data_IF_076097711095
#
_entry.id   IF_076097711095
#
_cell.length_a   1.000
_cell.length_b   1.000
_cell.length_c   1.000
_cell.angle_alpha   90.00
_cell.angle_beta   90.00
_cell.angle_gamma   90.00
#
_symmetry.space_group_name_H-M   'P 1'
#
loop_
_entity.id
_entity.type
_entity.pdbx_description
1 polymer ?
#
# COMPACT_ATOMS: atom_id res chain seq x y z
N UNK A 1 0.87 9.56 16.50
CA UNK A 1 1.15 8.76 17.10
C UNK A 1 -0.37 7.41 16.25
N UNK A 2 0.48 6.38 15.59
CA UNK A 2 -0.20 5.52 14.90
C UNK A 2 -1.43 4.60 15.73
N UNK A 3 -2.45 4.25 15.13
CA UNK A 3 -3.85 3.53 16.06
C UNK A 3 -2.90 2.20 16.19
N UNK A 4 -2.05 1.55 15.40
CA UNK A 4 -1.28 0.41 15.59
C UNK A 4 -0.41 -0.02 16.65
N UNK A 5 0.13 1.51 17.28
CA UNK A 5 0.84 1.46 18.40
C UNK A 5 0.13 1.83 19.69
N UNK A 6 -1.53 2.56 19.83
CA UNK A 6 -2.26 2.55 20.70
C UNK A 6 -2.67 0.69 21.14
N UNK A 7 -3.42 0.28 19.68
CA UNK A 7 -4.19 -0.77 20.26
C UNK A 7 -4.22 -1.53 18.71
N UNK A 8 -3.78 -2.89 18.27
CA UNK A 8 -4.44 -3.80 17.07
C UNK A 8 -5.67 -3.92 16.98
N UNK A 9 -6.19 -4.50 17.85
CA UNK A 9 -7.90 -4.56 18.19
C UNK A 9 -8.44 -3.32 17.50
N UNK A 10 -7.78 -2.06 18.26
CA UNK A 10 -8.86 -0.63 18.00
C UNK A 10 -8.56 -0.15 16.22
N UNK A 11 -6.99 -0.16 15.91
CA UNK A 11 -6.97 -0.43 14.80
C UNK A 11 -8.01 -0.75 13.56
N UNK A 12 -8.42 -2.15 13.79
CA UNK A 12 -9.05 -3.11 13.09
C UNK A 12 -10.67 -2.58 13.57
N UNK A 13 -11.02 -2.91 14.54
CA UNK A 13 -12.48 -2.57 14.96
C UNK A 13 -13.13 -0.94 14.50
N UNK A 14 -12.24 -0.03 14.60
CA UNK A 14 -12.16 1.22 13.97
C UNK A 14 -12.24 0.98 11.95
N UNK A 15 -11.20 0.87 12.29
CA UNK A 15 -10.32 1.30 10.79
C UNK A 15 -11.12 0.87 9.69
N UNK A 16 -11.69 -0.50 10.07
CA UNK A 16 -12.30 -1.25 8.91
C UNK A 16 -13.67 -0.73 8.95
N UNK A 17 -14.51 -0.04 9.63
CA UNK A 17 -15.16 0.78 9.31
C UNK A 17 -15.23 2.41 8.73
N UNK A 18 -14.29 2.55 8.77
CA UNK A 18 -13.90 3.66 7.84
C UNK A 18 -13.29 3.83 6.86
N UNK A 19 -14.13 4.88 5.66
CA UNK A 19 -13.40 4.47 4.80
C UNK A 19 -12.30 5.66 4.67
N UNK A 20 -11.08 6.02 3.77
CA UNK A 20 -10.44 7.38 3.21
C UNK A 20 -11.37 8.22 3.33
N UNK A 21 -10.92 9.42 3.37
CA UNK A 21 -11.80 10.39 2.92
C UNK A 21 -10.91 11.03 1.72
N UNK A 22 -11.44 10.55 0.87
CA UNK A 22 -10.91 11.52 -0.54
C UNK A 22 -10.84 12.81 -0.61
N UNK A 23 -12.01 13.42 -0.39
CA UNK A 23 -12.50 14.44 -0.91
C UNK A 23 -12.18 15.54 0.19
N UNK A 24 -11.67 15.62 1.08
CA UNK A 24 -11.22 16.29 2.37
C UNK A 24 -10.11 17.11 1.66
N UNK A 25 -10.23 18.36 1.54
CA UNK A 25 -9.73 19.59 1.05
C UNK A 25 -8.19 19.69 2.26
N UNK A 26 -6.95 19.29 1.36
CA UNK A 26 -5.81 19.74 2.31
C UNK A 26 -5.28 20.98 2.00
N UNK A 27 -5.22 21.95 2.90
CA UNK A 27 -4.44 23.53 2.93
C UNK A 27 -2.85 23.66 2.22
N UNK A 28 -2.60 22.34 2.27
CA UNK A 28 -1.07 21.25 1.24
C UNK A 28 -0.88 20.28 1.39
N UNK A 29 -0.72 20.06 -0.24
CA UNK A 29 -0.50 18.29 -0.65
C UNK A 29 0.42 18.25 -0.39
N UNK A 30 1.67 18.57 0.07
CA UNK A 30 2.66 17.77 0.98
C UNK A 30 2.43 17.64 2.27
N UNK A 31 3.06 16.36 2.97
CA UNK A 31 2.88 16.55 4.43
C UNK A 31 3.99 17.35 4.98
N UNK A 32 3.66 17.89 6.48
CA UNK A 32 4.48 18.95 6.84
C UNK A 32 6.05 18.45 7.39
N UNK A 33 5.55 17.20 7.44
CA UNK A 33 7.40 16.17 8.32
C UNK A 33 7.73 15.45 7.00
N UNK A 34 7.87 16.17 5.72
CA UNK A 34 8.49 15.66 4.76
C UNK A 34 9.66 15.87 4.77
N UNK A 35 10.58 14.93 4.41
CA UNK A 35 12.13 15.37 4.52
C UNK A 35 12.29 15.31 3.13
N UNK A 36 12.73 15.99 2.66
CA UNK A 36 12.69 16.49 1.39
C UNK A 36 14.40 15.73 0.90
N UNK A 37 15.47 15.58 1.13
CA UNK A 37 16.52 15.41 0.90
C UNK A 37 16.54 13.81 1.10
N UNK A 38 15.70 13.13 1.68
CA UNK A 38 15.50 11.49 1.96
C UNK A 38 14.62 11.27 0.72
N UNK A 39 13.56 12.07 0.41
CA UNK A 39 12.67 11.89 -0.88
C UNK A 39 14.01 12.21 -1.84
N UNK A 40 14.33 12.73 -2.28
CA UNK A 40 15.26 13.01 -3.37
C UNK A 40 16.63 11.88 -3.48
N UNK A 41 16.72 10.87 -2.67
CA UNK A 41 17.32 10.00 -2.68
C UNK A 41 16.59 8.91 -3.03
N UNK A 42 15.40 8.88 -3.07
CA UNK A 42 14.68 7.42 -3.27
C UNK A 42 15.00 6.83 -4.68
N UNK A 43 15.43 8.13 -5.71
CA UNK A 43 15.36 7.49 -7.43
C UNK A 43 17.11 6.66 -7.27
N UNK A 44 18.26 7.18 -6.75
CA UNK A 44 19.16 6.38 -6.28
C UNK A 44 19.63 5.57 -6.18
N UNK A 45 18.15 5.18 -5.08
CA UNK A 45 17.96 3.67 -4.28
C UNK A 45 17.41 2.59 -4.93
N UNK A 46 16.50 3.05 -5.86
CA UNK A 46 15.58 2.41 -6.54
C UNK A 46 16.79 2.29 -7.83
N UNK A 47 17.63 3.02 -8.70
CA UNK A 47 18.79 2.44 -9.74
C UNK A 47 19.36 1.25 -9.03
N UNK A 48 19.51 1.47 -7.44
CA UNK A 48 20.49 0.18 -7.58
C UNK A 48 20.06 -1.06 -6.59
N UNK A 49 18.58 -1.05 -6.50
CA UNK A 49 18.06 -2.28 -5.98
C UNK A 49 16.60 -2.48 -6.88
N UNK A 50 16.21 -1.85 -7.80
CA UNK A 50 15.05 -2.08 -8.07
C UNK A 50 14.35 -3.31 -8.46
N UNK A 51 15.22 -4.09 -8.63
CA UNK A 51 14.91 -5.64 -8.85
C UNK A 51 14.64 -6.23 -7.46
N UNK A 52 15.14 -6.17 -6.45
CA UNK A 52 14.84 -6.02 -4.62
C UNK A 52 13.56 -5.45 -4.27
N UNK A 53 13.40 -4.20 -4.90
CA UNK A 53 11.79 -3.74 -4.47
C UNK A 53 10.86 -4.19 -5.45
N UNK A 54 11.13 -4.00 -6.82
CA UNK A 54 9.85 -4.53 -7.59
C UNK A 54 9.41 -6.28 -7.28
N UNK A 55 10.49 -6.95 -6.95
CA UNK A 55 9.94 -8.27 -6.55
C UNK A 55 9.48 -8.47 -4.99
N UNK A 56 10.32 -7.43 -3.82
CA UNK A 56 9.14 -6.95 -2.78
C UNK A 56 7.72 -6.93 -3.23
N UNK A 57 7.36 -5.91 -3.85
CA UNK A 57 5.98 -5.45 -3.80
C UNK A 57 5.38 -6.24 -4.53
N UNK A 58 5.63 -7.10 -5.62
CA UNK A 58 4.96 -8.20 -6.18
C UNK A 58 5.04 -9.48 -5.08
N UNK A 59 5.32 -9.57 -4.34
CA UNK A 59 5.52 -11.01 -3.50
C UNK A 59 4.57 -10.27 -2.36
N UNK A 60 4.39 -8.89 -2.02
CA UNK A 60 3.73 -8.45 -0.85
C UNK A 60 2.45 -8.49 -1.67
N UNK A 61 1.98 -7.92 -2.99
CA UNK A 61 1.11 -8.00 -3.29
C UNK A 61 -0.26 -9.22 -3.56
N UNK A 62 0.93 -10.42 -3.87
CA UNK A 62 0.79 -11.80 -3.63
C UNK A 62 -0.18 -11.86 -2.57
N UNK A 63 0.68 -11.96 -1.04
CA UNK A 63 0.57 -12.25 -0.29
C UNK A 63 -1.02 -11.23 0.26
N UNK A 64 -1.06 -10.47 0.11
CA UNK A 64 -2.04 -9.19 0.22
C UNK A 64 -3.53 -9.47 -0.27
N UNK A 65 -3.51 -10.39 -1.21
CA UNK A 65 -4.90 -11.16 -1.93
C UNK A 65 -5.84 -11.57 -1.18
N UNK A 66 -4.47 -12.56 -0.24
CA UNK A 66 -5.70 -13.72 0.90
C UNK A 66 -6.17 -13.14 1.71
N UNK A 67 -6.47 -11.89 1.92
CA UNK A 67 -6.87 -10.82 2.72
C UNK A 67 -8.12 -10.80 2.54
N UNK A 68 -9.13 -11.47 2.97
CA UNK A 68 -10.64 -11.48 2.12
C UNK A 68 -11.79 -10.47 1.87
N UNK A 69 -11.25 -9.17 2.69
CA UNK A 69 -11.58 -7.87 2.25
C UNK A 69 -11.00 -6.86 0.98
N UNK A 70 -9.61 -7.44 0.81
CA UNK A 70 -8.81 -6.90 -0.24
C UNK A 70 -9.15 -7.87 -1.48
N UNK A 71 -9.34 -9.02 -1.18
CA UNK A 71 -9.66 -10.22 -2.32
C UNK A 71 -10.98 -9.42 -2.45
N UNK A 72 -12.09 -9.51 -2.44
CA UNK A 72 -13.89 -8.96 -2.31
C UNK A 72 -13.15 -7.79 -3.05
N UNK A 73 -12.96 -6.90 -2.46
CA UNK A 73 -12.72 -5.62 -2.76
C UNK A 73 -12.03 -6.00 -4.85
N UNK A 74 -11.04 -6.60 -4.79
CA UNK A 74 -10.34 -6.67 -6.02
C UNK A 74 -11.36 -7.41 -7.33
N UNK A 75 -12.06 -8.51 -6.60
CA UNK A 75 -12.96 -9.34 -7.43
C UNK A 75 -14.14 -8.59 -7.77
N UNK A 76 -14.55 -7.71 -7.36
CA UNK A 76 -15.68 -6.52 -7.46
C UNK A 76 -15.70 -5.90 -8.65
N UNK A 77 -14.28 -5.34 -8.73
CA UNK A 77 -13.91 -4.42 -10.19
C UNK A 77 -14.12 -4.92 -11.33
N UNK A 78 -13.82 -6.30 -11.54
CA UNK A 78 -13.83 -7.03 -12.87
C UNK A 78 -12.69 -6.79 -13.79
N UNK A 79 -11.75 -6.36 -12.92
CA UNK A 79 -10.03 -5.91 -13.65
C UNK A 79 -9.59 -6.98 -13.56
N UNK A 80 -9.74 -8.14 -13.20
CA UNK A 80 -9.01 -9.75 -12.89
C UNK A 80 -9.51 -10.89 -13.01
N UNK A 81 -10.83 -10.79 -13.73
CA UNK A 81 -11.92 -11.58 -14.51
C UNK A 81 -11.24 -12.66 -15.60
N UNK A 82 -10.13 -12.21 -16.76
CA UNK A 82 -9.51 -12.92 -17.71
C UNK A 82 -7.78 -12.38 -17.28
N UNK A 83 -7.39 -13.15 -18.23
CA UNK A 83 -5.60 -13.21 -18.18
C UNK A 83 -5.62 -11.67 -19.05
N UNK A 84 -5.97 -11.07 -19.94
CA UNK A 84 -5.57 -9.41 -20.43
C UNK A 84 -6.30 -8.68 -19.61
N UNK A 85 -7.10 -8.72 -18.82
CA UNK A 85 -7.43 -7.52 -17.97
C UNK A 85 -6.50 -7.51 -16.56
N UNK A 86 -6.12 -8.62 -16.17
CA UNK A 86 -5.51 -9.37 -14.94
C UNK A 86 -3.77 -8.67 -15.82
N UNK A 87 -3.70 -8.71 -17.01
CA UNK A 87 -1.96 -8.21 -17.34
C UNK A 87 -2.07 -6.74 -17.40
N UNK A 88 -3.21 -6.45 -17.88
CA UNK A 88 -3.44 -4.49 -17.60
C UNK A 88 -3.11 -4.29 -16.35
N UNK A 89 -4.02 -4.52 -15.48
CA UNK A 89 -3.92 -4.35 -13.95
C UNK A 89 -2.67 -3.95 -13.36
N UNK A 90 -2.13 -5.60 -13.36
CA UNK A 90 -0.77 -4.98 -13.10
C UNK A 90 0.38 -4.50 -13.36
N UNK A 91 0.47 -4.81 -14.69
CA UNK A 91 1.08 -3.68 -15.61
C UNK A 91 1.13 -1.70 -15.65
N UNK A 92 -0.09 -1.29 -15.38
CA UNK A 92 -0.23 -0.05 -14.84
C UNK A 92 -0.14 0.07 -13.58
N UNK A 93 -0.34 -1.14 -12.48
CA UNK A 93 0.66 -1.01 -10.90
C UNK A 93 1.86 -0.52 -11.17
N UNK A 94 2.77 -2.00 -12.26
CA UNK A 94 4.30 -1.99 -11.90
C UNK A 94 4.79 -0.23 -12.80
N UNK A 95 4.11 -0.01 -13.81
CA UNK A 95 4.45 1.81 -14.41
C UNK A 95 4.21 2.74 -13.66
N UNK A 96 3.19 2.83 -12.67
CA UNK A 96 3.19 3.58 -11.90
C UNK A 96 3.47 4.08 -11.03
N UNK A 97 3.74 2.80 -9.79
CA UNK A 97 4.65 2.48 -8.89
C UNK A 97 6.77 2.88 -9.57
N UNK A 98 6.45 2.79 -10.48
CA UNK A 98 7.78 2.85 -11.09
C UNK A 98 7.65 4.10 -11.15
N UNK A 99 6.78 4.93 -12.00
CA UNK A 99 6.87 6.21 -11.79
C UNK A 99 7.35 6.70 -10.52
N UNK A 100 6.81 7.16 -10.09
CA UNK A 100 6.85 7.84 -8.49
C UNK A 100 8.14 7.53 -8.23
N UNK A 101 9.20 6.27 -8.10
CA UNK A 101 10.45 6.26 -7.46
C UNK A 101 11.28 6.83 -8.74
N UNK A 102 11.25 7.10 -9.97
CA UNK A 102 12.24 7.59 -10.99
C UNK A 102 11.85 8.81 -11.37
N UNK A 103 10.59 9.87 -10.98
CA UNK A 103 10.10 10.56 -11.13
C UNK A 103 9.94 11.80 -9.58
N UNK A 104 9.35 12.48 -9.68
CA UNK A 104 9.21 13.87 -8.72
C UNK A 104 7.31 13.76 -8.47
N UNK A 105 7.40 12.93 -7.42
CA UNK A 105 6.31 12.83 -6.78
C UNK A 105 5.65 14.27 -5.90
N UNK A 106 6.41 15.12 -5.78
CA UNK A 106 6.12 16.42 -4.97
C UNK A 106 5.66 17.52 -5.81
N UNK A 107 6.15 17.77 -7.31
CA UNK A 107 6.20 18.68 -8.51
C UNK A 107 4.71 18.48 -9.12
N UNK A 108 3.64 19.40 -8.55
CA UNK A 108 2.13 19.36 -9.84
C UNK A 108 2.77 19.18 -11.32
N UNK A 109 2.36 18.39 -11.99
CA UNK A 109 2.23 18.20 -13.63
C UNK A 109 3.75 17.29 -13.78
N UNK A 110 4.08 17.20 -13.10
CA UNK A 110 5.28 15.44 -12.82
C UNK A 110 4.25 14.30 -13.41
N UNK A 111 5.33 13.48 -13.87
CA UNK A 111 4.47 12.23 -14.38
C UNK A 111 3.92 11.44 -12.83
N UNK A 112 5.33 11.13 -12.29
CA UNK A 112 4.62 10.51 -10.18
C UNK A 112 3.62 11.44 -10.15
N UNK A 113 3.70 12.28 -9.84
CA UNK A 113 2.37 13.40 -9.20
C UNK A 113 1.04 13.59 -9.66
N UNK A 114 0.88 12.88 -11.73
CA UNK A 114 -0.10 12.96 -12.42
C UNK A 114 -0.46 11.28 -12.52
N UNK A 115 0.40 10.75 -12.07
CA UNK A 115 0.01 8.96 -11.61
C UNK A 115 -0.90 8.62 -10.63
N UNK A 116 0.19 9.24 -9.30
CA UNK A 116 -0.17 9.19 -7.84
C UNK A 116 -1.83 9.87 -7.63
N UNK A 117 -2.19 10.75 -8.26
CA UNK A 117 -3.44 11.38 -9.10
C UNK A 117 -4.58 10.25 -9.31
N UNK A 118 -4.29 9.65 -10.43
CA UNK A 118 -4.86 8.72 -11.49
C UNK A 118 -5.30 7.46 -10.09
N UNK A 119 -4.21 6.84 -9.38
CA UNK A 119 -4.59 6.28 -8.50
C UNK A 119 -5.27 6.71 -7.48
N UNK A 120 -4.95 7.77 -6.53
CA UNK A 120 -5.81 7.97 -5.49
C UNK A 120 -7.72 7.88 -6.31
N UNK A 121 -7.94 8.64 -7.09
CA UNK A 121 -8.95 8.69 -8.41
C UNK A 121 -9.61 7.73 -8.26
N UNK A 122 -8.77 6.53 -8.74
CA UNK A 122 -9.47 4.90 -8.68
C UNK A 122 -9.55 4.40 -7.96
N UNK A 123 -8.71 4.80 -6.45
CA UNK A 123 -9.32 4.40 -4.72
C UNK A 123 -10.66 5.05 -4.90
N UNK A 124 -10.72 6.06 -4.59
CA UNK A 124 -12.19 7.02 -4.96
C UNK A 124 -13.22 6.24 -5.23
N UNK A 125 -12.89 6.15 -6.60
CA UNK A 125 -14.14 5.81 -7.01
C UNK A 125 -14.40 4.21 -7.05
N UNK A 126 -13.78 3.43 -6.48
CA UNK A 126 -14.09 2.35 -6.27
C UNK A 126 -14.72 2.05 -4.60
N UNK A 127 -13.97 3.02 -4.07
CA UNK A 127 -14.46 3.18 -2.86
C UNK A 127 -15.93 3.72 -2.54
N UNK A 128 -16.40 4.56 -3.43
CA UNK A 128 -17.65 5.26 -2.91
C UNK A 128 -18.77 4.05 -4.21
N UNK A 129 -18.09 3.57 -4.81
CA UNK A 129 -19.18 2.81 -5.86
C UNK A 129 -19.45 1.45 -4.71
N UNK A 130 -17.85 0.73 -4.05
CA UNK A 130 -18.42 -0.48 -3.20
C UNK A 130 -18.72 -0.21 -2.17
N UNK A 131 -19.40 1.43 -1.51
CA UNK A 131 -19.69 1.45 -0.15
C UNK A 131 -21.43 2.51 -0.57
N UNK A 132 -21.39 2.06 -1.52
CA UNK A 132 -22.70 3.11 -1.78
C UNK A 132 -24.13 2.18 -0.61
N UNK A 133 -24.80 2.62 -0.12
CA UNK A 133 -25.46 2.44 0.81
C UNK A 133 -25.32 1.97 2.39
N UNK A 134 -23.80 1.78 2.44
CA UNK A 134 -23.56 1.67 3.83
C UNK A 134 -23.31 2.93 4.52
N UNK A 135 -23.29 2.36 6.29
CA UNK A 135 -22.98 3.71 7.05
C UNK A 135 -21.93 3.68 7.80
N UNK A 136 -20.59 4.93 7.62
CA UNK A 136 -19.06 4.37 7.94
C UNK A 136 -19.51 4.74 9.11
N UNK A 137 -18.84 4.16 10.04
CA UNK A 137 -18.45 3.65 11.98
C UNK A 137 -19.38 2.29 11.90
N UNK A 138 -20.14 2.07 11.35
CA UNK A 138 -21.27 0.97 11.55
C UNK A 138 -21.04 -0.49 10.40
N UNK A 139 -20.62 -0.09 9.41
CA UNK A 139 -20.10 -1.54 8.73
C UNK A 139 -18.79 -1.32 8.07
N UNK A 140 -18.87 -2.43 7.45
CA UNK A 140 -17.70 -2.60 7.04
C UNK A 140 -17.46 -2.49 5.53
N UNK A 141 -16.42 -1.38 5.07
CA UNK A 141 -15.93 -0.30 4.35
C UNK A 141 -14.81 -1.08 3.29
N UNK A 142 -15.10 -1.22 1.91
CA UNK A 142 -14.41 -1.50 1.37
C UNK A 142 -13.28 -0.18 0.60
N UNK A 143 -12.08 -0.32 0.60
CA UNK A 143 -11.18 0.12 0.76
C UNK A 143 -11.22 1.07 1.84
N UNK A 144 -11.49 0.81 2.98
CA UNK A 144 -11.09 0.98 4.31
C UNK A 144 -9.83 1.90 4.89
N UNK A 145 -9.51 2.21 5.96
CA UNK A 145 -8.45 3.10 6.33
C UNK A 145 -7.69 1.53 6.75
N UNK A 146 -7.89 0.58 7.46
CA UNK A 146 -6.85 -0.73 7.09
C UNK A 146 -6.97 -1.47 6.17
N UNK A 147 -7.78 -1.40 4.90
CA UNK A 147 -6.96 -2.19 4.05
C UNK A 147 -6.16 -1.70 3.10
N UNK A 148 -5.89 0.01 3.06
CA UNK A 148 -5.00 1.24 2.68
C UNK A 148 -3.76 1.33 3.40
N UNK A 149 -4.09 0.83 4.86
CA UNK A 149 -2.53 0.59 5.29
C UNK A 149 -1.84 -0.91 5.22
N UNK A 150 -2.66 -2.08 4.85
CA UNK A 150 -2.45 -3.42 4.88
C UNK A 150 -2.05 -3.10 3.44
N UNK A 151 -2.38 -2.45 2.06
CA UNK A 151 -1.93 -2.53 1.26
C UNK A 151 -0.77 -1.52 1.56
N UNK A 152 -0.50 -1.00 1.71
CA UNK A 152 0.79 0.09 2.17
C UNK A 152 2.06 -1.26 2.92
N UNK A 153 1.69 -1.89 3.26
CA UNK A 153 2.12 -3.30 4.33
C UNK A 153 2.94 -4.15 2.76
N UNK A 154 1.94 -4.15 1.97
CA UNK A 154 2.52 -5.24 0.91
C UNK A 154 3.77 -4.51 0.21
N UNK A 155 3.76 -3.28 0.17
CA UNK A 155 4.79 -2.31 -0.82
C UNK A 155 5.81 -2.12 0.54
N UNK A 156 6.23 -2.54 1.76
CA UNK A 156 7.37 -2.08 2.37
C UNK A 156 7.78 -3.06 3.03
N UNK A 157 6.99 -3.93 4.01
CA UNK A 157 7.02 -4.62 5.02
C UNK A 157 8.01 -6.01 4.45
N UNK A 158 8.16 -6.46 3.15
CA UNK A 158 9.23 -7.77 3.38
C UNK A 158 10.51 -6.34 3.29
N UNK A 159 10.67 -5.11 2.82
CA UNK A 159 12.23 -4.55 2.64
C UNK A 159 12.37 -4.15 3.96
N UNK A 160 11.47 -4.32 4.75
CA UNK A 160 12.29 -3.58 6.48
C UNK A 160 11.87 -4.92 7.18
N UNK A 161 11.12 -5.71 7.37
CA UNK A 161 11.55 -7.16 7.70
C UNK A 161 12.29 -8.13 7.20
N UNK A 162 12.86 -8.29 6.04
CA UNK A 162 13.27 -9.51 5.46
C UNK A 162 14.85 -8.70 4.38
N UNK A 163 15.20 -7.88 4.40
CA UNK A 163 15.79 -7.12 3.42
C UNK A 163 17.03 -7.93 2.78
N UNK A 164 17.27 -9.04 3.92
CA UNK A 164 18.75 -9.75 3.00
C UNK A 164 17.82 -10.53 2.16
N UNK A 165 17.15 -11.19 2.69
CA UNK A 165 16.16 -12.49 2.09
C UNK A 165 16.02 -11.81 0.82
N UNK A 166 15.27 -10.50 0.59
CA UNK A 166 14.98 -9.69 -0.84
C UNK A 166 15.88 -9.05 -1.70
N UNK A 167 17.22 -9.63 -1.02
CA UNK A 167 18.55 -8.97 -1.28
C UNK A 167 18.49 -7.23 -1.43
N UNK A 168 17.86 -6.50 -0.97
CA UNK A 168 17.67 -4.82 -0.46
C UNK A 168 18.93 -4.44 0.17
N UNK A 169 18.78 -3.18 0.92
CA UNK A 169 20.14 -2.87 1.13
C UNK A 169 19.97 -2.90 2.83
N UNK A 170 20.95 -3.89 3.74
CA UNK A 170 21.07 -3.76 5.16
C UNK A 170 21.10 -2.51 5.66
N UNK A 171 21.37 -1.20 5.28
CA UNK A 171 22.02 0.19 5.62
C UNK A 171 20.56 0.75 6.26
N UNK A 172 20.61 1.21 7.07
CA UNK A 172 19.83 1.85 8.34
C UNK A 172 18.83 2.51 7.55
N UNK A 173 19.96 3.79 7.09
CA UNK A 173 19.55 4.98 6.24
C UNK A 173 18.76 4.42 4.73
N UNK A 174 18.99 3.55 3.89
CA UNK A 174 18.45 3.21 2.97
C UNK A 174 16.71 2.27 3.31
N UNK A 175 16.45 1.74 4.26
CA UNK A 175 15.54 1.70 4.81
C UNK A 175 14.60 2.52 5.39
N UNK A 176 15.29 3.61 5.92
CA UNK A 176 14.62 4.52 6.94
C UNK A 176 13.62 5.39 5.15
N UNK A 177 14.91 5.23 4.33
CA UNK A 177 14.53 6.23 2.70
C UNK A 177 13.50 5.82 2.34
N UNK A 178 13.31 4.34 2.07
CA UNK A 178 11.81 3.61 1.50
C UNK A 178 11.33 3.94 2.26
N UNK A 179 10.77 3.74 3.83
CA UNK A 179 9.95 3.79 4.60
C UNK A 179 9.41 5.25 4.78
N UNK A 180 10.31 6.08 4.68
CA UNK A 180 10.08 7.29 4.32
C UNK A 180 9.48 8.02 3.30
N UNK A 181 9.56 7.77 2.02
CA UNK A 181 8.82 7.67 1.30
C UNK A 181 7.43 7.58 0.51
N UNK A 182 7.85 6.00 1.46
CA UNK A 182 6.28 5.32 1.32
C UNK A 182 5.15 5.70 2.31
N UNK A 183 5.82 6.59 3.12
CA UNK A 183 4.71 7.72 3.91
C UNK A 183 4.16 8.80 3.45
N UNK A 184 5.09 9.02 2.72
CA UNK A 184 4.28 10.23 1.51
C UNK A 184 3.48 9.71 0.72
N UNK A 185 3.60 8.72 0.12
CA UNK A 185 3.21 8.34 -1.16
C UNK A 185 1.72 7.93 0.19
N UNK A 186 1.60 7.14 1.26
CA UNK A 186 0.56 6.93 2.12
C UNK A 186 -0.55 8.07 2.15
N UNK A 187 0.45 9.15 2.53
CA UNK A 187 -0.62 10.59 2.55
C UNK A 187 -0.89 11.06 1.81
N UNK A 188 -0.15 11.20 0.43
CA UNK A 188 -0.76 11.68 -0.49
C UNK A 188 -1.98 10.62 -1.21
N UNK A 189 -1.91 9.34 -1.24
CA UNK A 189 -3.05 8.93 -1.38
C UNK A 189 -4.08 8.80 -0.57
N UNK A 190 -3.85 9.59 0.63
CA UNK A 190 -5.02 10.23 1.54
C UNK A 190 -5.30 9.28 2.79
N UNK A 191 -4.41 8.75 3.21
CA UNK A 191 -3.93 7.48 4.78
C UNK A 191 -3.38 8.65 5.67
N UNK A 192 -4.46 8.83 6.21
CA UNK A 192 -4.08 9.86 7.44
C UNK A 192 -3.39 9.58 8.31
N UNK A 193 -2.11 9.90 8.76
CA UNK A 193 -1.49 9.92 9.82
C UNK A 193 -1.40 9.07 11.06
N UNK A 194 -2.29 9.15 11.42
CA UNK A 194 -2.69 7.83 12.44
C UNK A 194 -2.74 6.10 11.71
N UNK A 195 -3.34 5.92 10.54
CA UNK A 195 -3.34 4.88 9.93
C UNK A 195 -2.00 4.82 8.94
N UNK A 196 -1.23 5.68 8.96
CA UNK A 196 0.10 5.59 7.84
C UNK A 196 1.21 4.74 8.64
N UNK A 197 1.70 3.77 8.42
CA UNK A 197 2.08 2.45 8.85
C UNK A 197 3.80 2.89 8.96
N UNK A 198 4.18 3.93 7.61
CA UNK A 198 5.27 3.83 7.55
C UNK A 198 5.77 5.23 8.44
N UNK A 199 4.91 5.73 9.20
CA UNK A 199 4.80 7.29 9.99
C UNK A 199 5.48 7.27 11.07
N UNK A 200 7.10 7.40 11.37
CA UNK A 200 7.91 6.83 12.47
C UNK A 200 9.14 6.67 12.58
N UNK A 201 9.93 5.99 13.42
CA UNK A 201 11.04 5.84 13.26
C UNK A 201 11.36 3.93 12.88
N UNK A 202 12.31 3.59 12.11
CA UNK A 202 12.21 2.47 11.55
C UNK A 202 12.10 1.31 12.72
N UNK A 203 12.69 1.57 14.24
CA UNK A 203 12.35 0.54 15.02
C UNK A 203 10.92 0.27 15.17
N UNK A 204 10.13 1.57 15.51
CA UNK A 204 8.33 1.58 15.66
C UNK A 204 8.04 1.23 14.38
N UNK A 205 8.35 1.46 12.90
CA UNK A 205 7.39 0.40 11.94
C UNK A 205 8.01 -0.60 11.06
N UNK A 206 9.42 -1.09 11.88
CA UNK A 206 9.54 -2.75 11.76
C UNK A 206 8.75 -3.67 12.95
N UNK A 207 7.96 -2.86 14.16
CA UNK A 207 7.01 -3.52 15.09
C UNK A 207 5.55 -3.87 14.12
N UNK A 208 5.45 -2.59 13.65
CA UNK A 208 3.93 -2.40 12.81
C UNK A 208 3.92 -3.47 12.29
N UNK A 209 5.13 -3.32 10.95
CA UNK A 209 5.36 -4.46 10.20
C UNK A 209 5.30 -6.08 10.40
N UNK A 210 5.33 -6.15 11.82
CA UNK A 210 5.58 -7.25 12.25
C UNK A 210 4.06 -7.69 12.73
N UNK A 211 3.80 -6.95 13.87
CA UNK A 211 2.81 -7.42 13.67
C UNK A 211 1.30 -7.79 12.81
N UNK A 212 1.39 -6.93 11.51
CA UNK A 212 0.69 -6.90 10.34
C UNK A 212 1.02 -8.16 10.17
N UNK A 213 2.23 -8.72 10.10
CA UNK A 213 2.72 -9.89 9.56
C UNK A 213 2.27 -11.02 9.73
N UNK A 214 2.28 -10.54 11.54
CA UNK A 214 1.79 -12.24 12.28
C UNK A 214 -0.01 -12.67 12.36
N UNK A 215 -0.76 -11.38 12.55
CA UNK A 215 -2.31 -11.05 12.73
C UNK A 215 -2.70 -10.69 11.32
N UNK A 216 -2.36 -10.53 10.25
CA UNK A 216 -3.31 -10.10 9.14
C UNK A 216 -2.78 -10.66 8.10
N UNK A 217 -1.27 -11.13 7.82
CA UNK A 217 -0.86 -11.87 6.26
C UNK A 217 -0.11 -13.20 6.63
N UNK A 218 0.34 -13.68 7.46
CA UNK A 218 0.36 -15.22 8.20
C UNK A 218 -0.79 -15.61 7.73
N UNK A 219 -2.05 -15.81 8.70
CA UNK A 219 -2.80 -16.12 9.33
C UNK A 219 -4.02 -16.28 7.49
N UNK A 220 -3.93 -15.41 6.83
CA UNK A 220 -4.94 -15.73 5.57
C UNK A 220 -4.13 -16.17 4.73
N UNK A 221 -2.36 -16.34 4.79
CA UNK A 221 -1.90 -17.13 4.03
C UNK A 221 -1.64 -18.19 3.84
N UNK A 222 -2.00 -18.92 5.30
CA UNK A 222 -2.01 -20.15 5.60
C UNK A 222 -3.48 -20.66 5.50
N UNK A 223 -4.57 -19.72 5.70
CA UNK A 223 -5.60 -20.51 5.26
C UNK A 223 -6.34 -19.89 4.29
N UNK A 224 -6.20 -19.26 3.07
CA UNK A 224 -6.40 -18.74 1.91
C UNK A 224 -7.65 -19.54 1.53
N UNK A 225 -8.87 -19.18 1.00
CA UNK A 225 -10.00 -19.54 0.47
C UNK A 225 -9.46 -20.32 -1.28
N UNK A 226 -10.05 -20.40 -2.14
CA UNK A 226 -9.93 -21.45 -3.25
C UNK A 226 -10.17 -19.82 -4.14
N UNK A 227 -11.16 -19.12 -4.03
CA UNK A 227 -10.98 -17.77 -5.10
C UNK A 227 -9.77 -16.99 -4.77
N UNK A 228 -9.58 -16.58 -3.75
CA UNK A 228 -8.53 -16.17 -3.69
C UNK A 228 -7.36 -16.31 -4.17
N UNK A 229 -7.14 -18.00 -3.88
CA UNK A 229 -5.83 -18.44 -4.75
C UNK A 229 -6.22 -18.68 -5.95
N UNK A 230 -7.13 -18.65 -6.90
CA UNK A 230 -7.28 -18.64 -8.47
C UNK A 230 -6.96 -17.44 -8.31
N UNK A 231 -7.14 -16.11 -7.92
CA UNK A 231 -6.96 -14.82 -8.56
C UNK A 231 -5.20 -14.61 -8.75
N UNK A 232 -4.65 -15.21 -7.35
CA UNK A 232 -3.04 -15.33 -7.21
C UNK A 232 -2.78 -16.05 -8.82
N UNK A 233 -3.37 -17.15 -8.70
CA UNK A 233 -2.73 -18.29 -10.17
C UNK A 233 -3.09 -17.61 -11.09
N UNK A 234 -3.72 -16.75 -11.78
CA UNK A 234 -3.96 -15.65 -12.53
C UNK A 234 -3.28 -14.61 -12.51
N UNK A 235 -2.72 -14.27 -11.63
CA UNK A 235 -1.43 -12.88 -11.46
C UNK A 235 0.16 -13.67 -12.03
N UNK A 236 0.09 -14.95 -11.65
CA UNK A 236 1.25 -15.93 -11.83
C UNK A 236 1.36 -15.89 -13.09
N UNK A 237 0.37 -16.59 -13.84
CA UNK A 237 0.28 -16.41 -15.63
C UNK A 237 0.44 -15.47 -16.24
N UNK A 238 0.48 -14.48 -15.71
CA UNK A 238 1.46 -13.37 -16.46
C UNK A 238 2.24 -12.55 -16.13
N UNK A 239 3.58 -13.20 -15.61
CA UNK A 239 4.58 -12.78 -15.13
C UNK A 239 5.91 -14.10 -15.62
#
# INVERSE_FOLDING_TARGET
MSLIDESYAKFHSIGSKLPIDYHREKNHHLPSWIDMDRIKKIRSLYDRYSYSIVFSHLSGLLVLIFNPSIYKTLNKTGKSKNLVTTFYRYYYTAFFVREWYVNKIWLKNDIAYETLNIVKNMHANVSDKQNEGKMPNKDTMSISCVDMTLTQWAFVGFLVLYPKEIGFSLRKEDIETIVHFWAVIGHLLGIEDEYNLCLGDLHTVRKRCQLILDNDVRPHFLNYDHDSATMVERILDII
#
